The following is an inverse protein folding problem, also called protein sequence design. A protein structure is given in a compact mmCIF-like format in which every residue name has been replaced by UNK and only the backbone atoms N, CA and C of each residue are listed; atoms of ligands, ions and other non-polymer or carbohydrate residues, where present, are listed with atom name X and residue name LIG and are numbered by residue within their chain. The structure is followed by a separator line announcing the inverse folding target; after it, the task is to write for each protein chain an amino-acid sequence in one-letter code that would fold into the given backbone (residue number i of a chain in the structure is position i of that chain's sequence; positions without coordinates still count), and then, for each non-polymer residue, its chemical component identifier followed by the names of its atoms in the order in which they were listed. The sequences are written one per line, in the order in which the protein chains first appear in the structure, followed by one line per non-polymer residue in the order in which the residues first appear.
data_IF_076697678215
#
_entry.id   IF_076697678215
#
_cell.length_a   1.000
_cell.length_b   1.000
_cell.length_c   1.000
_cell.angle_alpha   90.00
_cell.angle_beta   90.00
_cell.angle_gamma   90.00
#
_symmetry.space_group_name_H-M   'P 1'
#
loop_
_entity.id
_entity.type
_entity.pdbx_description
1 polymer ?
#
# COMPACT_ATOMS: atom_id res chain seq x y z
N UNK A 1 13.22 -12.60 -23.27
CA UNK A 1 12.27 -12.71 -22.03
C UNK A 1 12.66 -13.77 -21.36
N UNK A 2 12.93 -13.42 -20.07
CA UNK A 2 13.54 -14.30 -18.92
C UNK A 2 11.75 -14.70 -18.23
N UNK A 3 11.49 -15.67 -18.29
CA UNK A 3 10.65 -15.89 -17.09
C UNK A 3 10.32 -14.84 -15.74
N UNK A 4 9.66 -14.25 -15.31
CA UNK A 4 9.56 -13.67 -13.90
C UNK A 4 10.06 -14.82 -13.16
N UNK A 5 11.66 -14.66 -12.02
CA UNK A 5 11.36 -15.45 -11.10
C UNK A 5 10.45 -15.93 -10.32
N UNK A 6 9.51 -16.70 -9.20
CA UNK A 6 9.05 -16.62 -8.43
C UNK A 6 9.62 -16.25 -7.45
N UNK A 7 8.94 -15.51 -6.24
CA UNK A 7 9.40 -14.37 -4.96
C UNK A 7 10.05 -15.79 -4.03
N UNK A 8 9.48 -16.82 -3.77
CA UNK A 8 9.55 -17.93 -3.48
C UNK A 8 11.26 -18.43 -3.34
N UNK A 9 11.51 -18.53 -4.74
CA UNK A 9 12.84 -19.03 -5.01
C UNK A 9 13.49 -18.31 -4.63
N UNK A 10 13.47 -16.56 -4.69
CA UNK A 10 14.81 -15.75 -4.52
C UNK A 10 14.82 -15.10 -2.89
N UNK A 11 13.19 -15.49 -2.42
CA UNK A 11 13.70 -15.28 -0.85
C UNK A 11 13.72 -16.91 -0.33
N UNK A 12 15.12 -17.33 -0.87
CA UNK A 12 15.77 -18.59 -0.10
C UNK A 12 17.07 -18.37 0.49
N UNK A 13 17.31 -18.95 1.04
CA UNK A 13 18.96 -19.17 1.56
C UNK A 13 19.91 -19.66 0.54
N UNK A 14 19.37 -20.70 -0.25
CA UNK A 14 19.46 -21.22 -1.96
C UNK A 14 20.24 -20.15 -2.60
N UNK A 15 19.40 -18.98 -2.83
CA UNK A 15 19.26 -18.08 -3.55
C UNK A 15 20.21 -16.70 -3.24
N UNK A 16 19.92 -16.68 -1.72
CA UNK A 16 20.92 -15.78 -1.63
C UNK A 16 22.40 -16.13 -1.07
N UNK A 17 22.37 -17.24 -0.98
CA UNK A 17 24.09 -17.59 -0.47
C UNK A 17 24.79 -18.25 -2.37
N UNK A 18 23.74 -18.62 -3.21
CA UNK A 18 24.07 -18.45 -4.96
C UNK A 18 24.60 -16.96 -4.87
N UNK A 19 24.21 -16.24 -4.67
CA UNK A 19 23.96 -14.87 -4.83
C UNK A 19 25.79 -14.75 -4.52
N UNK A 20 26.09 -14.82 -3.53
CA UNK A 20 27.49 -14.39 -2.13
C UNK A 20 28.58 -15.05 -3.24
N UNK A 21 28.15 -16.11 -3.88
CA UNK A 21 29.08 -16.83 -4.17
C UNK A 21 29.47 -16.30 -5.43
N UNK A 22 28.41 -15.80 -6.05
CA UNK A 22 28.08 -14.94 -7.64
C UNK A 22 29.44 -13.56 -7.48
N UNK A 23 28.93 -13.07 -6.08
CA UNK A 23 29.87 -11.68 -6.19
C UNK A 23 31.35 -12.08 -6.39
N UNK A 24 31.52 -13.15 -4.80
CA UNK A 24 33.03 -13.38 -4.47
C UNK A 24 33.74 -13.81 -5.82
N UNK A 25 33.27 -14.84 -6.81
CA UNK A 25 34.03 -14.96 -7.82
C UNK A 25 33.92 -13.82 -9.28
N UNK A 26 32.81 -13.07 -9.48
CA UNK A 26 32.90 -11.89 -9.88
C UNK A 26 34.29 -10.87 -9.42
N UNK A 27 34.45 -10.95 -8.16
CA UNK A 27 35.49 -10.15 -7.24
C UNK A 27 36.69 -10.20 -7.89
N UNK A 28 36.53 -11.43 -7.81
CA UNK A 28 38.45 -12.63 -8.34
C UNK A 28 38.48 -12.61 -9.26
N UNK A 29 37.55 -12.57 -10.58
CA UNK A 29 37.30 -12.32 -11.77
C UNK A 29 36.69 -11.71 -12.72
N UNK A 30 37.11 -10.12 -12.69
CA UNK A 30 36.24 -8.70 -12.56
C UNK A 30 36.33 -9.33 -14.47
N UNK A 31 36.64 -9.99 -15.35
CA UNK A 31 36.48 -9.65 -16.37
C UNK A 31 35.62 -10.81 -16.83
N UNK A 32 35.27 -11.84 -16.52
CA UNK A 32 34.20 -12.25 -16.46
C UNK A 32 32.79 -12.17 -16.07
N UNK A 33 31.84 -12.21 -17.16
CA UNK A 33 30.42 -11.90 -16.46
C UNK A 33 29.71 -12.85 -15.83
N UNK A 34 28.42 -12.73 -15.10
CA UNK A 34 28.03 -13.58 -14.43
C UNK A 34 27.29 -14.91 -15.14
N UNK A 35 27.06 -15.20 -16.07
CA UNK A 35 26.51 -15.79 -16.85
C UNK A 35 28.35 -17.39 -16.99
N UNK A 36 29.39 -16.44 -17.30
CA UNK A 36 30.23 -17.30 -17.04
C UNK A 36 30.89 -17.95 -16.04
N UNK A 37 30.44 -17.23 -14.79
CA UNK A 37 30.48 -17.64 -13.40
C UNK A 37 29.59 -18.79 -12.79
N UNK A 38 28.25 -18.81 -13.34
CA UNK A 38 27.77 -19.62 -12.87
C UNK A 38 28.33 -21.40 -13.16
N UNK A 39 28.59 -21.62 -13.88
CA UNK A 39 29.00 -23.04 -14.41
C UNK A 39 30.67 -23.26 -13.63
N UNK A 40 31.28 -21.95 -13.16
CA UNK A 40 32.87 -22.17 -12.36
C UNK A 40 31.94 -22.68 -11.04
N UNK A 41 30.97 -22.14 -10.38
CA UNK A 41 30.57 -22.33 -9.28
C UNK A 41 29.80 -23.34 -8.64
N UNK A 42 29.34 -23.89 -10.24
CA UNK A 42 28.39 -25.46 -10.14
C UNK A 42 29.77 -26.77 -10.20
N UNK A 43 30.83 -26.50 -10.79
CA UNK A 43 32.05 -27.38 -10.71
C UNK A 43 33.08 -27.32 -9.52
N UNK A 44 33.25 -25.76 -9.15
CA UNK A 44 34.42 -26.01 -7.90
C UNK A 44 33.95 -25.85 -6.68
N UNK A 45 32.82 -25.42 -6.36
CA UNK A 45 31.74 -25.59 -5.56
C UNK A 45 31.38 -26.85 -4.73
N UNK A 46 31.79 -26.90 -3.55
CA UNK A 46 31.33 -28.60 -2.84
C UNK A 46 29.61 -28.62 -3.17
N UNK A 47 28.96 -27.79 -2.84
CA UNK A 47 27.63 -27.47 -3.07
C UNK A 47 26.63 -26.66 -3.67
N UNK A 48 27.81 -26.12 -5.14
CA UNK A 48 27.27 -25.06 -6.32
C UNK A 48 26.20 -26.01 -6.85
N UNK A 49 26.03 -27.42 -7.26
CA UNK A 49 24.58 -27.31 -7.92
C UNK A 49 23.03 -27.55 -6.75
N UNK A 50 23.42 -27.03 -5.51
CA UNK A 50 22.60 -26.98 -4.47
C UNK A 50 21.99 -25.54 -4.61
N UNK A 51 22.26 -24.92 -5.00
CA UNK A 51 22.21 -23.63 -5.19
C UNK A 51 21.13 -22.92 -6.60
N UNK A 52 19.88 -22.21 -5.98
CA UNK A 52 19.02 -21.86 -6.99
C UNK A 52 20.00 -20.38 -7.65
N UNK A 53 21.19 -20.46 -8.38
CA UNK A 53 21.69 -19.44 -9.52
C UNK A 53 21.44 -19.15 -10.52
N UNK A 54 20.37 -19.63 -11.30
CA UNK A 54 19.20 -18.68 -11.70
C UNK A 54 18.40 -17.58 -10.80
N UNK A 55 18.27 -17.34 -9.94
CA UNK A 55 17.46 -16.61 -8.99
C UNK A 55 18.38 -15.77 -8.66
N UNK A 56 19.80 -16.58 -8.32
CA UNK A 56 20.68 -15.56 -7.62
C UNK A 56 21.24 -14.47 -8.88
N UNK A 57 21.07 -14.97 -9.90
CA UNK A 57 21.78 -14.23 -10.87
C UNK A 57 20.54 -13.04 -10.89
N UNK A 58 19.05 -13.26 -11.33
CA UNK A 58 18.40 -12.39 -11.03
C UNK A 58 18.54 -11.29 -9.72
N UNK A 59 18.28 -11.59 -8.69
CA UNK A 59 19.05 -11.21 -7.56
C UNK A 59 20.20 -10.33 -7.54
N UNK A 60 21.03 -10.88 -8.33
CA UNK A 60 22.27 -9.83 -8.22
C UNK A 60 22.03 -8.90 -8.80
N UNK A 61 21.07 -8.08 -9.69
CA UNK A 61 20.78 -7.34 -10.80
C UNK A 61 19.93 -6.15 -9.68
N UNK A 62 19.00 -7.12 -8.43
CA UNK A 62 18.11 -5.97 -8.02
C UNK A 62 19.16 -5.49 -6.08
N UNK A 63 20.31 -5.96 -6.35
CA UNK A 63 20.70 -6.14 -4.75
C UNK A 63 22.07 -5.22 -5.15
N UNK A 64 22.35 -4.11 -4.37
CA UNK A 64 23.28 -2.93 -4.75
C UNK A 64 24.57 -3.71 -4.95
N UNK A 65 25.30 -3.41 -5.98
CA UNK A 65 27.21 -3.53 -6.15
C UNK A 65 27.83 -3.31 -5.01
N UNK A 66 27.55 -2.60 -4.19
CA UNK A 66 28.52 -2.29 -2.71
C UNK A 66 28.03 -3.06 -1.85
N UNK A 67 26.80 -3.44 -1.83
CA UNK A 67 26.58 -4.18 -0.77
C UNK A 67 27.44 -5.31 -0.62
N UNK A 68 27.87 -5.62 1.12
CA UNK A 68 28.86 -6.48 1.34
C UNK A 68 28.73 -8.19 0.95
N UNK A 69 29.77 -8.40 0.69
CA UNK A 69 29.79 -10.19 0.48
C UNK A 69 29.14 -10.92 1.48
N UNK A 70 29.47 -10.46 2.53
CA UNK A 70 29.23 -11.37 4.03
C UNK A 70 28.40 -10.89 4.98
N UNK A 71 28.37 -11.75 5.79
CA UNK A 71 27.70 -11.53 6.71
C UNK A 71 26.35 -11.09 6.92
N UNK A 72 25.84 -10.51 8.46
CA UNK A 72 24.41 -10.53 8.78
C UNK A 72 24.02 -9.04 7.63
N UNK A 73 24.76 -8.47 7.59
CA UNK A 73 24.41 -7.11 6.39
C UNK A 73 23.93 -7.71 4.95
N UNK A 74 24.52 -8.44 4.41
CA UNK A 74 24.79 -9.31 3.28
C UNK A 74 23.07 -9.26 2.87
N UNK A 75 22.32 -10.59 3.85
CA UNK A 75 20.97 -11.12 3.90
C UNK A 75 20.10 -10.05 4.19
N UNK A 76 20.33 -8.95 4.91
CA UNK A 76 19.60 -7.62 5.30
C UNK A 76 19.09 -7.22 3.95
N UNK A 77 20.26 -6.58 3.78
CA UNK A 77 19.90 -6.08 1.77
C UNK A 77 19.53 -6.77 0.74
N UNK A 78 19.62 -8.23 0.98
CA UNK A 78 19.24 -9.34 -0.10
C UNK A 78 17.58 -8.77 0.10
N UNK A 79 17.15 -9.35 1.68
CA UNK A 79 15.72 -9.42 1.57
C UNK A 79 15.28 -7.62 1.73
N UNK A 80 16.02 -6.53 2.06
CA UNK A 80 15.56 -5.41 1.46
C UNK A 80 15.24 -5.29 0.06
N UNK A 81 15.97 -5.67 -0.84
CA UNK A 81 16.26 -5.31 -2.10
C UNK A 81 14.76 -6.11 -2.63
N UNK A 82 14.89 -7.30 -2.33
CA UNK A 82 13.47 -8.69 -2.90
C UNK A 82 12.17 -7.72 -2.23
N UNK A 83 11.94 -6.87 -1.20
CA UNK A 83 10.74 -6.86 -0.62
C UNK A 83 10.18 -5.35 -1.15
N UNK A 84 11.57 -4.24 -1.53
CA UNK A 84 11.19 -3.23 -1.77
C UNK A 84 10.47 -3.42 -3.82
N UNK A 85 11.55 -4.43 -4.20
CA UNK A 85 11.13 -4.63 -5.92
C UNK A 85 9.76 -5.46 -6.04
N UNK A 86 9.54 -6.42 -5.29
CA UNK A 86 8.49 -7.30 -6.04
C UNK A 86 7.39 -7.37 -4.78
N UNK A 87 7.48 -6.66 -3.60
CA UNK A 87 6.32 -6.47 -2.40
C UNK A 87 5.59 -7.44 -2.15
N UNK A 88 5.74 -8.74 -1.89
CA UNK A 88 5.01 -9.73 -1.28
C UNK A 88 4.19 -9.34 -0.31
N UNK A 89 2.71 -9.82 -1.22
CA UNK A 89 1.48 -9.85 -0.12
C UNK A 89 1.67 -9.96 1.54
N UNK A 90 2.38 -10.80 2.18
CA UNK A 90 2.78 -10.46 3.37
C UNK A 90 3.66 -9.61 3.65
N UNK A 91 4.24 -8.62 2.85
CA UNK A 91 5.13 -7.96 3.76
C UNK A 91 4.24 -6.87 4.17
N UNK A 92 2.87 -6.71 3.35
CA UNK A 92 1.96 -5.97 4.19
C UNK A 92 1.42 -6.11 5.67
N UNK A 93 1.85 -6.98 6.33
CA UNK A 93 1.88 -7.68 7.51
C UNK A 93 3.01 -7.20 8.87
N UNK A 94 3.81 -7.15 8.40
CA UNK A 94 5.12 -6.33 8.87
C UNK A 94 4.84 -5.77 10.21
N UNK A 95 3.75 -4.82 9.60
CA UNK A 95 3.50 -3.62 10.54
C UNK A 95 2.62 -3.73 11.74
N UNK A 96 2.72 -5.53 11.84
CA UNK A 96 1.69 -5.70 13.32
C UNK A 96 3.06 -6.47 14.40
N UNK A 97 3.58 -6.35 14.05
CA UNK A 97 5.50 -6.48 14.41
C UNK A 97 6.14 -7.24 14.34
N UNK A 98 7.57 -7.65 14.45
CA UNK A 98 8.32 -8.48 14.59
C UNK A 98 8.49 -9.77 14.41
N UNK A 99 8.39 -10.26 15.93
CA UNK A 99 7.85 -11.29 16.49
C UNK A 99 6.51 -11.97 15.84
N UNK A 100 5.14 -11.35 15.79
CA UNK A 100 4.14 -12.03 15.08
C UNK A 100 4.44 -11.88 13.70
N UNK A 101 4.85 -11.06 13.49
CA UNK A 101 5.01 -11.36 11.77
C UNK A 101 5.95 -12.50 11.37
N UNK A 102 7.36 -12.34 11.64
CA UNK A 102 7.71 -13.72 10.88
C UNK A 102 7.29 -15.18 11.75
N UNK A 103 6.91 -15.25 12.64
CA UNK A 103 5.53 -16.29 13.01
C UNK A 103 4.59 -16.70 12.29
N UNK A 104 4.28 -15.77 11.49
CA UNK A 104 3.18 -16.09 10.61
C UNK A 104 4.06 -16.21 9.35
N UNK A 105 5.18 -16.55 8.62
CA UNK A 105 5.49 -17.27 7.86
C UNK A 105 5.94 -18.37 7.60
N UNK A 106 6.38 -19.40 6.55
CA UNK A 106 7.00 -20.50 6.78
C UNK A 106 8.06 -20.70 6.70
N UNK A 107 8.72 -21.84 7.60
CA UNK A 107 9.98 -22.34 7.62
C UNK A 107 11.20 -22.01 6.95
N UNK A 108 11.32 -21.71 6.00
CA UNK A 108 12.51 -21.31 4.32
C UNK A 108 12.12 -19.53 4.95
N UNK A 109 11.34 -19.27 4.96
CA UNK A 109 11.17 -17.62 4.95
C UNK A 109 11.76 -17.73 6.26
N UNK A 110 11.08 -18.24 7.16
CA UNK A 110 11.79 -17.77 8.65
C UNK A 110 13.69 -17.79 8.95
N UNK A 111 14.20 -18.85 8.33
CA UNK A 111 15.18 -19.21 8.26
C UNK A 111 16.29 -18.02 7.63
N UNK A 112 15.35 -17.22 6.20
CA UNK A 112 16.40 -15.82 5.47
C UNK A 112 16.30 -15.16 6.76
N UNK A 113 15.60 -14.71 7.69
CA UNK A 113 15.19 -13.96 8.42
C UNK A 113 16.20 -14.27 9.91
N UNK A 114 16.29 -15.71 10.15
CA UNK A 114 17.66 -15.99 11.00
C UNK A 114 18.54 -15.69 10.71
N UNK A 115 19.09 -16.00 9.46
CA UNK A 115 20.58 -16.33 8.54
C UNK A 115 20.75 -14.06 9.02
N UNK A 116 19.83 -13.11 8.62
CA UNK A 116 20.22 -12.13 8.57
C UNK A 116 20.29 -11.57 9.78
N UNK A 117 20.27 -12.61 10.90
CA UNK A 117 20.03 -11.85 12.57
C UNK A 117 18.58 -11.08 12.52
N UNK A 118 17.73 -10.40 12.35
CA UNK A 118 16.97 -10.19 12.11
C UNK A 118 16.16 -10.31 13.29
N UNK A 119 16.09 -11.84 13.72
CA UNK A 119 15.27 -11.93 14.84
C UNK A 119 15.94 -12.20 15.91
N UNK A 120 17.19 -11.61 16.67
CA UNK A 120 18.07 -11.47 17.87
C UNK A 120 17.10 -10.96 18.78
N UNK A 121 17.17 -11.15 20.20
CA UNK A 121 16.67 -10.56 21.28
C UNK A 121 17.81 -10.37 22.31
N UNK A 122 17.46 -9.42 23.06
CA UNK A 122 17.33 -8.49 22.36
C UNK A 122 17.49 -7.77 21.11
N UNK A 123 16.72 -7.35 20.14
CA UNK A 123 17.27 -6.43 19.10
C UNK A 123 18.52 -5.65 19.14
N UNK A 124 19.56 -5.46 17.92
CA UNK A 124 20.37 -4.28 18.23
C UNK A 124 20.13 -2.81 17.52
N UNK A 125 20.98 -2.22 17.76
CA UNK A 125 20.04 -0.54 16.80
C UNK A 125 19.90 -1.00 15.75
N UNK A 126 20.79 -1.26 14.83
CA UNK A 126 20.46 -1.81 13.33
C UNK A 126 19.91 -2.28 13.02
N UNK A 127 19.33 -3.27 13.83
CA UNK A 127 18.35 -4.60 13.47
C UNK A 127 16.83 -3.69 14.03
N UNK A 128 17.02 -2.59 14.77
CA UNK A 128 15.51 -1.86 14.62
C UNK A 128 15.27 -1.15 13.92
N UNK A 129 16.79 -0.12 12.79
CA UNK A 129 16.85 0.95 11.92
C UNK A 129 16.08 -0.20 11.06
N UNK A 130 17.00 -1.02 10.61
CA UNK A 130 16.28 -1.75 9.32
C UNK A 130 14.86 -2.35 9.40
N UNK A 131 13.99 -2.70 10.49
CA UNK A 131 12.51 -2.81 10.31
C UNK A 131 11.69 -1.69 10.27
N UNK A 132 12.54 -0.67 10.86
CA UNK A 132 11.80 0.69 11.35
C UNK A 132 11.80 1.33 9.38
N UNK A 133 12.71 1.35 8.45
CA UNK A 133 12.66 1.16 7.01
C UNK A 133 11.64 0.58 6.45
N UNK A 134 11.62 -0.89 6.52
CA UNK A 134 11.18 -1.73 5.38
C UNK A 134 9.70 -1.48 5.95
N UNK A 135 9.43 -1.18 7.60
CA UNK A 135 7.97 -1.22 7.57
C UNK A 135 7.51 0.11 7.08
N UNK A 136 7.94 1.33 6.74
CA UNK A 136 8.14 2.76 6.37
C UNK A 136 7.73 2.42 4.83
N UNK A 137 8.71 1.53 3.74
CA UNK A 137 8.78 1.16 2.88
C UNK A 137 6.99 0.56 2.64
N UNK A 138 6.62 -0.59 3.03
CA UNK A 138 5.52 -1.15 3.23
C UNK A 138 4.12 -0.49 3.38
N UNK A 139 4.06 0.92 4.41
CA UNK A 139 3.29 2.01 4.84
C UNK A 139 3.15 2.03 3.29
N UNK A 140 4.33 3.24 2.95
CA UNK A 140 4.42 4.18 1.44
C UNK A 140 3.27 3.50 0.72
N UNK A 141 3.80 2.49 0.03
CA UNK A 141 2.84 1.70 -0.99
C UNK A 141 1.55 1.27 -0.34
N UNK A 142 0.94 1.06 0.69
CA UNK A 142 -0.21 0.55 1.32
C UNK A 142 -1.29 2.19 1.31
N UNK A 143 -0.24 3.01 1.50
CA UNK A 143 -1.01 4.36 1.40
C UNK A 143 -0.87 4.93 -0.58
N UNK A 144 -0.15 4.79 -1.17
CA UNK A 144 -0.24 4.49 -2.47
C UNK A 144 -1.66 3.74 -3.06
N UNK A 145 -2.11 2.94 -2.81
CA UNK A 145 -2.97 1.88 -3.24
C UNK A 145 -4.21 2.24 -2.72
N UNK A 146 -4.59 3.04 -1.52
CA UNK A 146 -5.24 3.72 -0.73
C UNK A 146 -5.65 4.85 -1.59
N UNK A 147 -5.07 5.78 -2.38
CA UNK A 147 -4.33 7.38 -2.58
C UNK A 147 -5.26 6.57 -4.53
N UNK A 148 -4.50 5.78 -5.00
CA UNK A 148 -5.13 5.09 -5.87
C UNK A 148 -6.84 5.36 -6.10
N UNK A 149 -7.32 4.03 -5.07
CA UNK A 149 -8.79 3.45 -4.95
C UNK A 149 -9.25 4.98 -4.47
N UNK A 150 -9.27 5.61 -4.00
CA UNK A 150 -9.36 7.31 -3.47
C UNK A 150 -9.97 8.01 -4.86
N UNK A 151 -8.74 8.27 -6.15
CA UNK A 151 -8.94 9.04 -6.57
C UNK A 151 -9.87 8.32 -8.15
N UNK A 152 -9.79 6.48 -7.90
CA UNK A 152 -11.15 6.18 -8.87
C UNK A 152 -12.39 6.27 -8.21
N UNK A 153 -12.90 6.08 -7.03
CA UNK A 153 -14.11 6.99 -6.68
C UNK A 153 -14.23 7.99 -6.68
N UNK A 154 -13.58 8.94 -6.70
CA UNK A 154 -13.67 10.18 -7.33
C UNK A 154 -14.40 10.20 -8.58
N UNK A 155 -13.35 9.86 -9.12
CA UNK A 155 -13.65 9.54 -10.93
C UNK A 155 -14.98 9.25 -11.14
N UNK A 156 -15.50 8.30 -10.61
CA UNK A 156 -17.21 7.30 -10.70
C UNK A 156 -18.06 8.42 -10.18
N UNK A 157 -17.73 9.16 -8.52
CA UNK A 157 -18.62 10.03 -8.47
C UNK A 157 -18.96 11.30 -9.41
N UNK A 158 -18.22 12.00 -10.47
CA UNK A 158 -18.12 13.21 -11.06
C UNK A 158 -18.90 12.13 -12.41
N UNK A 159 -18.51 11.13 -12.61
CA UNK A 159 -19.40 10.34 -13.93
C UNK A 159 -20.77 10.04 -13.61
N UNK A 160 -20.68 9.69 -12.33
CA UNK A 160 -22.33 9.54 -11.78
C UNK A 160 -23.25 10.97 -11.30
N UNK A 161 -22.46 12.16 -11.36
CA UNK A 161 -22.88 13.11 -11.49
C UNK A 161 -23.13 13.85 -12.50
N UNK A 162 -22.25 13.48 -13.28
CA UNK A 162 -22.55 14.19 -14.64
C UNK A 162 -24.14 13.66 -15.63
N UNK A 163 -24.11 12.30 -14.90
CA UNK A 163 -25.07 11.54 -15.64
C UNK A 163 -26.30 11.96 -15.14
N UNK A 164 -26.32 11.91 -13.62
CA UNK A 164 -27.15 12.61 -12.89
C UNK A 164 -27.65 14.57 -13.55
N UNK A 165 -27.01 15.75 -13.43
CA UNK A 165 -27.21 16.52 -14.01
C UNK A 165 -27.97 16.84 -15.52
N UNK A 166 -27.43 15.61 -15.90
CA UNK A 166 -27.80 15.91 -17.84
C UNK A 166 -29.48 15.35 -17.68
N UNK A 167 -29.65 14.21 -16.71
CA UNK A 167 -31.17 13.63 -16.78
C UNK A 167 -32.03 14.87 -16.13
N UNK A 168 -31.15 15.42 -15.36
CA UNK A 168 -32.19 16.97 -14.69
C UNK A 168 -32.62 17.78 -15.35
N UNK A 169 -31.36 17.70 -16.24
CA UNK A 169 -31.40 18.74 -17.71
C UNK A 169 -30.77 20.56 -16.64
N UNK A 170 -29.84 19.77 -16.09
CA UNK A 170 -28.92 21.11 -15.26
C UNK A 170 -27.79 21.04 -16.38
N UNK A 171 -27.37 22.05 -16.64
CA UNK A 171 -26.09 22.90 -18.37
C UNK A 171 -24.94 22.97 -17.40
N UNK A 172 -24.85 22.70 -15.85
CA UNK A 172 -23.38 22.78 -15.16
C UNK A 172 -22.44 21.51 -15.25
N UNK A 173 -21.47 22.24 -15.51
CA UNK A 173 -20.12 20.90 -15.71
C UNK A 173 -20.14 20.22 -13.97
N UNK A 174 -20.13 19.16 -13.69
CA UNK A 174 -19.19 18.87 -12.24
C UNK A 174 -18.00 19.30 -11.92
N UNK A 175 -17.57 19.90 -11.12
CA UNK A 175 -15.74 20.23 -10.85
C UNK A 175 -15.38 19.35 -9.72
N UNK A 176 -14.10 19.32 -9.63
CA UNK A 176 -13.08 18.47 -9.17
C UNK A 176 -12.08 19.35 -8.24
N UNK A 177 -12.63 20.18 -7.34
CA UNK A 177 -12.14 21.04 -5.74
C UNK A 177 -10.71 20.37 -5.00
N UNK A 178 -11.68 19.26 -4.73
CA UNK A 178 -9.94 18.12 -3.77
C UNK A 178 -9.12 17.59 -4.67
N UNK A 179 -8.96 17.80 -6.25
CA UNK A 179 -7.55 17.47 -6.66
C UNK A 179 -6.95 18.77 -6.89
N UNK A 180 -7.59 19.35 -6.62
CA UNK A 180 -7.10 20.93 -6.82
C UNK A 180 -6.40 21.49 -5.36
N UNK A 181 -7.50 21.94 -4.30
CA UNK A 181 -7.55 22.49 -3.36
C UNK A 181 -7.76 21.38 -2.31
N UNK A 182 -6.87 20.99 -1.69
CA UNK A 182 -7.12 20.14 -0.70
C UNK A 182 -7.71 20.90 0.69
N UNK A 183 -8.25 21.99 0.93
CA UNK A 183 -8.87 23.23 1.74
C UNK A 183 -10.25 23.41 1.45
N UNK A 184 -10.93 23.28 0.07
CA UNK A 184 -12.12 23.28 0.06
C UNK A 184 -13.16 22.89 0.91
N UNK A 185 -12.82 21.94 1.20
CA UNK A 185 -13.39 20.76 2.24
C UNK A 185 -14.81 19.67 1.97
N UNK A 186 -14.28 19.34 0.46
CA UNK A 186 -15.37 18.37 -0.14
C UNK A 186 -14.68 18.27 -1.56
N UNK A 187 -14.51 17.07 -1.94
CA UNK A 187 -14.28 16.61 -3.54
C UNK A 187 -14.34 16.73 -4.74
N UNK A 188 -15.83 16.85 -4.56
CA UNK A 188 -16.48 16.95 -5.89
C UNK A 188 -17.65 17.94 -5.42
N UNK A 189 -17.91 19.25 -6.47
CA UNK A 189 -19.33 20.06 -6.66
C UNK A 189 -19.97 19.77 -7.66
N UNK A 190 -21.04 19.64 -7.62
CA UNK A 190 -22.02 19.08 -8.15
C UNK A 190 -23.12 19.96 -8.10
N UNK A 191 -24.55 20.07 -8.51
CA UNK A 191 -25.72 21.23 -8.92
C UNK A 191 -26.80 20.35 -8.79
N UNK A 192 -28.05 21.13 -7.76
CA UNK A 192 -29.69 20.58 -7.99
C UNK A 192 -30.27 21.71 -8.45
N UNK A 193 -31.55 21.41 -8.53
CA UNK A 193 -32.98 22.05 -8.64
C UNK A 193 -33.09 22.78 -7.35
N UNK A 194 -33.57 23.56 -7.24
CA UNK A 194 -33.98 24.45 -5.75
C UNK A 194 -35.67 24.10 -6.20
N UNK A 195 -36.43 23.91 -4.80
CA UNK A 195 -38.03 23.97 -4.99
C UNK A 195 -38.13 25.44 -5.90
N UNK A 196 -37.54 26.15 -5.37
CA UNK A 196 -37.38 27.72 -6.24
C UNK A 196 -37.52 27.84 -7.55
N UNK A 197 -36.66 26.76 -8.02
CA UNK A 197 -36.38 26.79 -9.66
C UNK A 197 -34.69 27.71 -9.43
N UNK A 198 -34.21 27.74 -8.80
CA UNK A 198 -32.97 28.17 -8.63
C UNK A 198 -32.12 26.83 -8.60
N UNK A 199 -30.55 27.14 -8.85
CA UNK A 199 -29.79 25.94 -9.10
C UNK A 199 -28.90 25.56 -8.18
N UNK A 200 -28.50 25.49 -7.20
CA UNK A 200 -28.23 25.59 -5.59
C UNK A 200 -26.97 24.58 -6.23
N UNK A 201 -25.83 24.55 -5.21
CA UNK A 201 -24.50 23.75 -4.99
C UNK A 201 -24.66 22.90 -4.26
N UNK A 202 -23.92 21.68 -4.67
CA UNK A 202 -24.05 20.09 -4.23
C UNK A 202 -22.72 20.14 -3.26
N UNK A 203 -22.11 20.07 -2.37
CA UNK A 203 -20.90 19.72 -2.37
C UNK A 203 -20.58 18.09 -1.75
N UNK A 204 -19.93 17.41 -2.14
CA UNK A 204 -19.76 15.98 -2.42
C UNK A 204 -18.40 15.55 -1.63
N UNK A 205 -18.30 14.89 -0.46
CA UNK A 205 -17.63 14.26 0.13
C UNK A 205 -17.48 12.73 -0.56
N UNK A 206 -15.88 12.37 -0.96
CA UNK A 206 -16.24 10.51 -1.57
C UNK A 206 -15.35 9.88 -0.67
N UNK A 207 -16.26 9.16 -0.08
CA UNK A 207 -15.37 7.66 0.31
C UNK A 207 -15.55 6.52 -0.30
N UNK A 208 -14.61 5.52 -0.36
CA UNK A 208 -14.54 4.06 -1.13
C UNK A 208 -14.22 3.40 0.13
N UNK A 209 -14.26 1.68 -0.02
CA UNK A 209 -14.21 0.46 0.97
C UNK A 209 -14.41 -0.52 0.32
N UNK A 210 -13.30 -1.55 0.48
CA UNK A 210 -13.43 -2.92 -0.10
C UNK A 210 -14.06 -3.45 0.94
N UNK A 211 -14.60 -3.21 2.31
CA UNK A 211 -14.11 -4.12 3.23
C UNK A 211 -16.08 -4.76 3.79
N UNK A 212 -16.24 -5.49 4.01
CA UNK A 212 -17.64 -6.26 5.05
C UNK A 212 -17.16 -5.75 6.28
N UNK A 213 -18.21 -6.03 6.93
CA UNK A 213 -19.15 -4.86 6.68
C UNK A 213 -19.39 -3.63 6.10
N UNK A 214 -20.35 -2.81 5.36
CA UNK A 214 -19.54 -1.40 4.89
C UNK A 214 -19.26 -0.28 5.39
N UNK A 215 -18.48 0.07 5.46
CA UNK A 215 -18.03 1.31 6.39
C UNK A 215 -17.16 2.21 5.73
N UNK A 216 -17.07 3.32 6.25
CA UNK A 216 -15.97 4.36 6.22
C UNK A 216 -15.60 5.32 7.28
N UNK A 217 -14.61 5.98 6.96
CA UNK A 217 -13.95 6.95 8.20
C UNK A 217 -14.52 8.26 7.62
N UNK A 218 -14.91 9.25 9.01
CA UNK A 218 -15.09 10.49 9.00
C UNK A 218 -14.26 11.45 9.61
N UNK A 219 -13.65 12.35 9.18
CA UNK A 219 -12.53 13.03 10.00
C UNK A 219 -13.86 14.37 10.78
N UNK A 220 -12.61 14.89 11.95
CA UNK A 220 -13.20 15.73 12.25
C UNK A 220 -13.54 17.77 11.21
N UNK A 221 -12.70 17.51 10.59
CA UNK A 221 -12.39 18.40 9.32
C UNK A 221 -13.75 18.58 8.70
N UNK A 222 -14.32 17.16 8.05
CA UNK A 222 -14.89 16.89 7.23
C UNK A 222 -16.09 17.21 8.16
N UNK A 223 -16.64 16.59 8.64
CA UNK A 223 -17.76 16.63 9.61
C UNK A 223 -17.99 18.13 9.89
N UNK A 224 -16.93 19.07 10.07
CA UNK A 224 -17.46 20.71 10.54
C UNK A 224 -17.86 21.26 9.34
N UNK A 225 -17.19 21.17 8.21
CA UNK A 225 -17.33 21.11 6.81
C UNK A 225 -19.09 20.94 6.11
N UNK A 226 -19.20 19.66 6.35
CA UNK A 226 -20.75 19.13 6.19
C UNK A 226 -21.65 19.88 7.18
N UNK A 227 -21.36 19.97 8.36
CA UNK A 227 -22.17 21.16 9.32
C UNK A 227 -22.96 22.29 8.72
N UNK A 228 -21.62 22.76 7.91
CA UNK A 228 -21.75 24.31 7.99
C UNK A 228 -22.43 24.06 6.48
N UNK A 229 -22.57 23.53 5.72
CA UNK A 229 -22.93 22.84 4.62
C UNK A 229 -24.21 22.71 4.29
N UNK A 230 -24.86 22.05 5.68
CA UNK A 230 -26.08 21.23 6.14
C UNK A 230 -26.85 20.17 4.58
N UNK A 231 -27.87 20.58 4.23
CA UNK A 231 -27.99 19.93 3.24
C UNK A 231 -27.53 19.96 2.22
N UNK A 232 -26.74 20.92 1.87
CA UNK A 232 -25.92 21.03 0.42
C UNK A 232 -24.59 20.08 0.11
N UNK A 233 -24.60 19.39 1.46
CA UNK A 233 -23.53 18.39 1.88
C UNK A 233 -23.73 16.66 2.02
N UNK A 234 -22.94 16.36 0.76
CA UNK A 234 -23.34 14.75 0.50
C UNK A 234 -22.10 13.73 1.09
N UNK A 235 -22.41 12.43 1.54
CA UNK A 235 -21.21 11.88 1.44
C UNK A 235 -21.61 11.00 0.06
N UNK A 236 -20.59 10.14 -0.64
CA UNK A 236 -20.32 9.60 -1.71
C UNK A 236 -19.69 8.20 -1.36
N UNK A 237 -20.94 7.33 -0.98
CA UNK A 237 -19.48 5.83 -0.68
C UNK A 237 -19.91 4.84 -1.57
N UNK A 238 -18.22 4.89 -2.14
CA UNK A 238 -18.20 4.05 -3.52
C UNK A 238 -17.66 2.17 -2.23
N UNK A 239 -18.92 0.89 -2.85
CA UNK A 239 -18.35 -0.46 -2.56
C UNK A 239 -17.33 -0.51 -3.80
N UNK A 240 -16.32 -0.57 -3.52
CA UNK A 240 -14.87 -1.24 -4.20
C UNK A 240 -14.73 -2.64 -4.53
N UNK A 241 -15.84 -3.60 -3.57
CA UNK A 241 -15.70 -4.76 -3.63
C UNK A 241 -16.54 -6.06 -4.42
N UNK A 242 -17.52 -4.97 -4.99
CA UNK A 242 -18.58 -4.56 -6.35
C UNK A 242 -17.46 -4.98 -7.43
N UNK A 243 -18.30 -5.84 -8.64
CA UNK A 243 -18.50 -5.54 -9.81
C UNK A 243 -19.13 -5.44 -10.61
N UNK A 244 -20.09 -3.98 -11.04
CA UNK A 244 -19.11 -3.04 -11.21
C UNK A 244 -19.24 -2.51 -9.16
N UNK A 245 -18.53 -1.61 -9.47
CA UNK A 245 -18.88 -0.86 -7.82
C UNK A 245 -19.91 -0.59 -7.82
N UNK A 246 -20.44 -0.15 -6.21
CA UNK A 246 -21.58 0.29 -6.07
C UNK A 246 -21.98 1.64 -5.19
N UNK A 247 -22.32 2.48 -5.74
CA UNK A 247 -22.80 4.01 -4.83
C UNK A 247 -23.82 3.91 -3.65
N UNK A 248 -23.23 4.25 -2.63
CA UNK A 248 -24.28 4.83 -1.62
C UNK A 248 -24.08 5.99 -1.31
N UNK A 249 -24.98 7.12 -1.17
CA UNK A 249 -25.30 8.46 -0.95
C UNK A 249 -25.38 8.06 0.73
N UNK A 250 -25.09 9.03 1.91
CA UNK A 250 -25.69 9.40 2.68
C UNK A 250 -25.43 10.68 3.08
N UNK A 251 -26.49 11.61 3.54
CA UNK A 251 -26.91 12.91 3.76
C UNK A 251 -26.54 13.12 5.27
N UNK A 252 -26.07 14.86 5.79
CA UNK A 252 -25.42 15.01 7.00
C UNK A 252 -26.74 14.28 8.01
N UNK A 253 -27.90 14.57 8.04
CA UNK A 253 -28.58 13.63 8.73
C UNK A 253 -28.44 12.11 8.94
N UNK A 254 -28.20 11.30 8.08
CA UNK A 254 -28.03 10.29 7.89
C UNK A 254 -26.36 9.76 8.89
N UNK A 255 -25.69 10.52 8.70
CA UNK A 255 -24.40 10.36 9.45
C UNK A 255 -24.59 11.11 11.05
N UNK A 256 -25.06 12.59 11.60
CA UNK A 256 -25.12 13.25 12.37
C UNK A 256 -25.39 11.82 13.70
N UNK A 257 -25.99 11.32 13.41
CA UNK A 257 -26.33 10.18 14.87
C UNK A 257 -25.32 9.30 15.26
N UNK A 258 -23.85 9.34 14.21
CA UNK A 258 -22.79 8.22 14.52
C UNK A 258 -21.83 9.69 15.28
N UNK A 259 -21.90 10.45 15.34
CA UNK A 259 -20.62 11.81 15.01
C UNK A 259 -20.41 11.63 16.52
N UNK A 260 -19.20 11.43 16.95
CA UNK A 260 -18.78 11.61 18.45
C UNK A 260 -19.23 13.09 19.00
N UNK A 261 -19.27 13.27 20.19
CA UNK A 261 -18.68 14.86 20.95
C UNK A 261 -17.74 14.06 21.94
N UNK A 262 -17.27 15.86 22.13
CA UNK A 262 -16.02 16.15 22.82
C UNK A 262 -15.83 15.89 24.33
N UNK A 263 -15.19 15.69 25.41
CA UNK A 263 -15.64 15.57 26.54
C UNK A 263 -14.28 16.27 27.23
N UNK A 264 -14.51 17.15 28.31
CA UNK A 264 -13.49 17.77 28.95
C UNK A 264 -12.30 18.38 28.10
N UNK A 265 -10.80 17.98 27.93
CA UNK A 265 -9.97 18.74 27.26
C UNK A 265 -9.69 17.71 26.27
N UNK A 266 -10.85 16.58 25.93
CA UNK A 266 -10.43 15.59 24.82
C UNK A 266 -10.96 16.00 23.59
N UNK A 267 -10.70 15.76 22.38
CA UNK A 267 -11.16 15.60 21.12
C UNK A 267 -11.42 14.99 20.59
N UNK A 268 -12.07 14.57 19.98
CA UNK A 268 -12.36 13.34 19.01
C UNK A 268 -11.56 13.70 17.57
N UNK A 269 -10.97 12.81 16.90
CA UNK A 269 -10.29 13.09 15.71
C UNK A 269 -10.95 12.38 14.14
N UNK A 270 -11.22 10.99 14.47
CA UNK A 270 -12.13 10.40 13.41
C UNK A 270 -13.36 9.47 14.18
N UNK A 271 -14.48 9.25 13.71
CA UNK A 271 -15.59 8.22 13.80
C UNK A 271 -15.56 7.15 12.42
N UNK A 272 -15.83 6.45 12.68
CA UNK A 272 -16.03 5.16 12.19
C UNK A 272 -17.43 5.15 11.58
N UNK A 273 -18.20 5.43 10.62
CA UNK A 273 -19.94 5.16 10.52
C UNK A 273 -19.92 3.72 9.58
N UNK A 274 -20.57 2.76 9.99
CA UNK A 274 -21.07 1.71 9.71
C UNK A 274 -22.41 1.97 8.68
N UNK A 275 -22.52 1.41 7.58
CA UNK A 275 -23.57 1.53 6.77
C UNK A 275 -24.57 0.60 6.33
N UNK A 276 -25.58 0.71 7.24
CA UNK A 276 -26.91 -0.10 6.52
C UNK A 276 -27.03 -0.75 5.18
N UNK A 277 -26.76 -1.97 4.97
CA UNK A 277 -27.17 -2.22 3.71
C UNK A 277 -28.49 -2.92 3.27
#
# INVERSE_FOLDING_TARGET
MTALIPIERMFSLSALEGLRLIRKYSARQPELKTLDIIPLIESLEVDGASFDLEASSYLNTLVDDECPTDGKAFYQECIKAILIKHQPIWSKTMRVGRKRFVRGLDTNDQDVFVAAGLMADPPSADVVTWWDDITGHAKLISDLEKMKQARVAELLTIEYERIRLKSEGIEREVEWPGLDDNFAGYDVLSYEKSDHGTIDSRMIEVKSTINSPLRFWVTRNEWKQAEKADTAYLFHLWDMAKDPPKLHTRSVADIAPHIPSDNGKGEWFNATILVDT
#
